data_IF_083714004189
#
_entry.id   IF_083714004189
#
_cell.length_a   1.000
_cell.length_b   1.000
_cell.length_c   1.000
_cell.angle_alpha   90.00
_cell.angle_beta   90.00
_cell.angle_gamma   90.00
#
_symmetry.space_group_name_H-M   'P 1'
#
loop_
_entity.id
_entity.type
_entity.pdbx_description
1 polymer ?
#
# COMPACT_ATOMS: atom_id res chain seq x y z
N UNK A 1 8.53 10.69 -8.85
CA UNK A 1 8.92 10.96 -7.67
C UNK A 1 8.25 10.42 -6.53
N UNK A 2 6.87 10.04 -6.75
CA UNK A 2 6.18 9.41 -5.57
C UNK A 2 6.56 7.69 -6.04
N UNK A 3 6.70 7.41 -6.98
CA UNK A 3 6.83 5.58 -7.17
C UNK A 3 8.38 5.74 -6.17
N UNK A 4 9.19 6.27 -6.57
CA UNK A 4 10.40 6.16 -5.58
C UNK A 4 10.14 6.27 -4.04
N UNK A 5 9.58 7.05 -3.69
CA UNK A 5 9.55 7.55 -2.35
C UNK A 5 8.61 6.15 -1.63
N UNK A 6 7.67 5.48 -2.33
CA UNK A 6 7.19 4.18 -1.65
C UNK A 6 7.61 2.97 -1.83
N UNK A 7 8.99 2.80 -2.86
CA UNK A 7 9.91 2.05 -3.50
C UNK A 7 10.91 1.94 -1.90
N UNK A 8 11.47 3.20 -2.16
CA UNK A 8 12.34 3.30 -1.10
C UNK A 8 11.68 2.99 0.26
N UNK A 9 10.91 3.25 0.90
CA UNK A 9 10.22 2.74 2.23
C UNK A 9 9.86 1.49 1.93
N UNK A 10 9.73 0.86 1.24
CA UNK A 10 8.86 -1.13 1.10
C UNK A 10 9.97 -1.49 0.76
N UNK A 11 11.48 -0.88 0.43
CA UNK A 11 12.93 -1.89 0.86
C UNK A 11 13.64 -1.41 2.05
N UNK A 12 13.26 -0.69 2.82
CA UNK A 12 13.35 -0.59 4.42
C UNK A 12 12.47 -1.25 5.33
N UNK A 13 11.63 -1.78 4.81
CA UNK A 13 10.47 -2.75 5.76
C UNK A 13 11.21 -4.12 6.03
N UNK A 14 11.09 -4.51 7.15
CA UNK A 14 10.85 -5.75 7.39
C UNK A 14 9.22 -6.41 7.51
N UNK A 15 9.43 -7.74 7.64
CA UNK A 15 8.52 -8.76 7.24
C UNK A 15 7.11 -8.43 7.60
N UNK A 16 7.29 -7.83 8.72
CA UNK A 16 5.87 -7.79 10.04
C UNK A 16 5.24 -6.45 9.81
N UNK A 17 5.70 -5.23 9.15
CA UNK A 17 5.37 -3.92 9.11
C UNK A 17 4.33 -3.50 8.36
N UNK A 18 3.30 -4.31 7.88
CA UNK A 18 2.48 -3.94 6.74
C UNK A 18 1.64 -2.39 7.43
N UNK A 19 1.38 -2.91 8.29
CA UNK A 19 0.73 -1.64 9.19
C UNK A 19 1.33 -0.25 8.58
N UNK A 20 2.47 -0.24 9.25
CA UNK A 20 3.58 0.66 8.77
C UNK A 20 3.84 1.15 7.57
N UNK A 21 3.59 0.58 6.38
CA UNK A 21 3.34 1.28 5.06
C UNK A 21 1.79 1.29 4.75
N UNK A 22 0.97 0.60 5.27
CA UNK A 22 -0.56 1.32 5.45
C UNK A 22 -0.95 2.86 5.67
N UNK A 23 0.36 3.15 6.73
CA UNK A 23 -0.16 4.69 7.55
C UNK A 23 0.92 5.56 6.13
N UNK A 24 1.88 4.81 5.81
CA UNK A 24 2.95 5.40 4.95
C UNK A 24 2.41 6.06 3.53
N UNK A 25 1.44 4.98 3.05
CA UNK A 25 0.38 4.87 1.88
C UNK A 25 -0.34 5.91 2.06
N UNK A 26 -1.75 6.12 2.95
CA UNK A 26 -2.36 7.14 3.43
C UNK A 26 -1.72 8.76 3.63
N UNK A 27 -0.56 8.73 4.40
CA UNK A 27 0.27 10.04 3.97
C UNK A 27 0.59 10.32 2.71
N UNK A 28 0.79 9.54 1.73
CA UNK A 28 1.46 10.04 0.53
C UNK A 28 0.28 10.17 -0.16
N UNK A 29 -1.17 9.38 -0.12
CA UNK A 29 -2.09 10.13 -0.59
C UNK A 29 -2.61 11.13 -0.58
N UNK A 30 -2.89 11.69 0.88
CA UNK A 30 -3.37 13.14 1.43
C UNK A 30 -2.11 13.87 0.88
N UNK A 31 -0.85 14.02 0.72
CA UNK A 31 0.14 14.66 0.63
C UNK A 31 0.08 15.39 -0.87
N UNK A 32 -0.32 14.17 -1.75
CA UNK A 32 0.15 14.04 -3.41
C UNK A 32 -1.36 14.25 -3.91
N UNK A 33 -2.89 14.64 -2.99
CA UNK A 33 -3.89 14.31 -3.45
C UNK A 33 -4.05 13.46 -4.60
N UNK A 34 -3.87 12.33 -4.47
CA UNK A 34 -4.24 11.35 -5.20
C UNK A 34 -5.38 10.22 -4.94
N UNK A 35 -6.12 9.99 -6.22
CA UNK A 35 -7.19 9.44 -6.14
C UNK A 35 -6.63 7.69 -5.73
N UNK A 36 -8.18 7.15 -5.11
CA UNK A 36 -7.56 5.52 -5.14
C UNK A 36 -6.94 4.82 -6.48
N UNK A 37 -7.39 5.24 -7.45
CA UNK A 37 -7.21 4.71 -8.72
C UNK A 37 -5.28 5.02 -9.34
N UNK A 38 -5.16 6.42 -8.90
CA UNK A 38 -4.04 6.87 -9.18
C UNK A 38 -3.20 6.31 -8.77
N UNK A 39 -3.16 6.02 -7.14
CA UNK A 39 -2.55 4.91 -5.80
C UNK A 39 -2.41 3.82 -6.64
N UNK A 40 -2.85 3.17 -6.80
CA UNK A 40 -3.30 1.77 -6.78
C UNK A 40 -2.39 1.33 -8.40
N UNK A 41 -2.62 2.45 -9.04
CA UNK A 41 -1.51 1.92 -10.35
C UNK A 41 0.05 2.24 -10.33
N UNK A 42 0.29 3.17 -9.35
CA UNK A 42 1.60 3.65 -8.66
C UNK A 42 2.19 2.27 -8.08
N UNK A 43 1.26 1.60 -7.31
CA UNK A 43 1.71 0.63 -6.42
C UNK A 43 2.06 -0.85 -7.81
N UNK A 44 0.74 -0.85 -8.81
CA UNK A 44 1.26 -1.94 -9.81
C UNK A 44 2.25 -1.32 -10.54
N UNK A 45 2.54 -0.72 -10.87
CA UNK A 45 3.91 -0.23 -11.39
C UNK A 45 5.07 -0.80 -10.76
N UNK A 46 5.03 -0.39 -9.94
CA UNK A 46 6.05 -0.86 -8.72
C UNK A 46 6.25 -2.49 -8.34
N UNK A 47 5.29 -2.73 -8.25
CA UNK A 47 5.31 -4.34 -8.28
C UNK A 47 5.68 -4.85 -9.43
N UNK A 48 5.27 -4.70 -10.94
CA UNK A 48 5.62 -5.54 -12.15
C UNK A 48 6.88 -4.59 -12.21
N UNK A 49 7.61 -4.11 -12.25
CA UNK A 49 9.29 -3.07 -12.70
C UNK A 49 10.23 -3.42 -11.78
N UNK A 50 9.89 -3.34 -10.69
CA UNK A 50 10.93 -3.17 -9.79
C UNK A 50 11.08 -4.05 -8.21
N UNK A 51 10.19 -5.00 -8.25
CA UNK A 51 10.07 -5.86 -7.15
C UNK A 51 10.87 -7.35 -7.76
N UNK A 52 10.84 -8.27 -6.78
CA UNK A 52 11.23 -9.46 -7.10
C UNK A 52 9.98 -10.40 -6.53
N UNK A 53 9.80 -11.39 -6.93
CA UNK A 53 8.38 -11.94 -6.76
C UNK A 53 9.00 -13.00 -5.40
N UNK A 54 10.11 -12.93 -4.65
CA UNK A 54 10.41 -13.80 -3.63
C UNK A 54 11.02 -12.61 -2.20
N UNK A 55 10.54 -11.44 -3.01
CA UNK A 55 11.15 -10.54 -1.69
C UNK A 55 10.01 -10.39 -0.68
N UNK A 56 9.98 -9.44 0.30
CA UNK A 56 9.64 -9.13 1.57
C UNK A 56 8.73 -8.30 0.73
N UNK A 57 8.75 -7.27 0.21
CA UNK A 57 8.61 -5.85 -0.89
C UNK A 57 7.70 -6.65 -1.45
N UNK A 58 7.49 -7.56 -2.43
CA UNK A 58 6.33 -8.42 -3.01
C UNK A 58 5.18 -8.87 -2.05
N UNK A 59 5.85 -9.14 -1.33
CA UNK A 59 4.65 -9.79 -0.35
C UNK A 59 3.59 -8.83 0.41
N UNK A 60 4.59 -7.82 0.93
CA UNK A 60 3.82 -6.57 1.64
C UNK A 60 2.85 -5.90 0.55
N UNK A 61 3.74 -5.15 -0.90
CA UNK A 61 2.73 -4.93 -2.20
C UNK A 61 1.47 -5.71 -2.16
N UNK A 62 1.38 -7.23 -2.67
CA UNK A 62 0.22 -7.74 -3.17
C UNK A 62 -0.49 -7.81 -2.01
N UNK A 63 -0.12 -8.08 -0.54
CA UNK A 63 -1.20 -8.30 0.35
C UNK A 63 -1.71 -6.74 0.59
N UNK A 64 -1.31 -5.68 -0.33
CA UNK A 64 -1.93 -3.94 0.07
C UNK A 64 -2.57 -3.93 -1.40
N UNK A 65 -2.16 -4.50 -2.34
CA UNK A 65 -3.30 -4.57 -3.78
C UNK A 65 -4.88 -5.55 -3.41
N UNK A 66 -4.38 -6.29 -2.39
CA UNK A 66 -5.77 -7.24 -2.47
C UNK A 66 -7.13 -5.77 -1.62
N UNK A 67 -6.17 -5.07 -0.60
CA UNK A 67 -7.41 -4.13 0.01
C UNK A 67 -8.01 -3.10 -0.84
N UNK A 68 -7.22 -2.61 -2.24
CA UNK A 68 -8.12 -1.91 -2.97
C UNK A 68 -9.29 -2.87 -3.88
N UNK A 69 -9.27 -4.10 -4.02
CA UNK A 69 -9.91 -4.52 -4.92
C UNK A 69 -10.95 -4.90 -3.95
N UNK A 70 -11.49 -4.89 -2.34
CA UNK A 70 -11.83 -5.76 -1.14
C UNK A 70 -11.65 -6.90 -0.99
N UNK A 71 -10.67 -7.77 -1.36
CA UNK A 71 -10.73 -8.86 -1.45
C UNK A 71 -9.69 -9.42 -0.03
N UNK A 72 -10.50 -8.51 1.51
CA UNK A 72 -10.49 -8.64 2.63
C UNK A 72 -11.58 -9.07 3.19
N UNK A 73 -11.70 -9.87 4.51
CA UNK A 73 -12.78 -9.75 5.47
C UNK A 73 -12.96 -8.22 5.76
N UNK A 74 -14.56 -8.46 6.25
CA UNK A 74 -14.76 -6.92 6.83
C UNK A 74 -14.80 -6.53 7.94
N UNK A 75 -13.99 -5.20 7.60
CA UNK A 75 -13.12 -4.52 9.01
C UNK A 75 -13.84 -4.16 9.57
N UNK A 76 -13.57 -4.53 10.93
CA UNK A 76 -14.18 -3.84 12.40
C UNK A 76 -13.02 -2.23 12.33
N UNK A 77 -13.76 -1.09 13.03
CA UNK A 77 -12.71 -0.19 13.21
C UNK A 77 -11.44 -0.25 14.09
N UNK A 78 -11.66 -1.29 14.89
CA UNK A 78 -10.17 -1.58 15.24
C UNK A 78 -9.35 -2.23 14.90
N UNK A 79 -9.49 -2.58 13.27
CA UNK A 79 -8.65 -3.37 12.67
C UNK A 79 -7.62 -2.67 11.91
N UNK A 80 -6.05 -2.69 12.38
CA UNK A 80 -5.00 -1.86 11.56
C UNK A 80 -5.20 -1.31 9.99
N UNK A 81 -6.13 -2.00 9.53
CA UNK A 81 -6.40 -2.02 8.17
C UNK A 81 -7.62 -1.01 7.38
N UNK A 82 -8.21 -0.75 8.70
CA UNK A 82 -10.01 0.13 8.70
C UNK A 82 -9.84 1.21 8.17
N UNK A 83 -8.35 1.92 9.59
CA UNK A 83 -8.67 3.57 8.45
C UNK A 83 -7.29 3.46 7.32
N UNK A 84 -7.25 2.50 6.48
CA UNK A 84 -6.33 2.78 5.44
C UNK A 84 -7.54 2.51 4.13
N UNK A 85 -8.44 1.04 4.86
CA UNK A 85 -9.46 1.04 2.98
C UNK A 85 -10.43 2.60 3.43
N UNK A 86 -10.40 2.91 4.60
CA UNK A 86 -11.37 4.52 4.86
C UNK A 86 -10.59 5.50 3.45
N UNK A 87 -9.68 5.89 4.56
CA UNK A 87 -8.71 6.63 3.40
C UNK A 87 -9.01 6.21 1.61
N UNK A 88 -8.76 5.28 1.19
CA UNK A 88 -8.47 4.75 -0.11
C UNK A 88 -10.55 5.54 -0.89
N UNK A 89 -11.35 4.91 0.07
CA UNK A 89 -12.83 6.36 0.02
C UNK A 89 -13.29 7.66 -0.26
N UNK A 90 -12.03 8.06 0.22
CA UNK A 90 -12.16 9.54 0.48
C UNK A 90 -11.11 10.22 -0.61
#
# INVERSE_FOLDING_TARGET
>A
MIKQQILNFLNELENDKIDSFFRFLIQIKYQQHLSKQQLYQVLMEILQDDVHEQSCAYNILTDTLDYFVGYHSPLVPTHFAYAFVKALGE
#
